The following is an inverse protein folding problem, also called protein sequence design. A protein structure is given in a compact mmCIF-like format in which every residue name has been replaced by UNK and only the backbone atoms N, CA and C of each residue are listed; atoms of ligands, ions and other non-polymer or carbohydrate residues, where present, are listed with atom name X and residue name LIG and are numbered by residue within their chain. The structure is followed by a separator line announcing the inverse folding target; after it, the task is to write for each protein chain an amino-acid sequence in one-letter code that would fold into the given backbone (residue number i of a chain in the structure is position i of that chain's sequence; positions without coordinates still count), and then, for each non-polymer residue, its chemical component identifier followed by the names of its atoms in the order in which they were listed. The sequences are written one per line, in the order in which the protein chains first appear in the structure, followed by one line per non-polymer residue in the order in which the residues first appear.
data_IF_455937593731
#
_entry.id   IF_455937593731
#
_cell.length_a   1.000
_cell.length_b   1.000
_cell.length_c   1.000
_cell.angle_alpha   90.00
_cell.angle_beta   90.00
_cell.angle_gamma   90.00
#
_symmetry.space_group_name_H-M   'P 1'
#
loop_
_entity.id
_entity.type
_entity.pdbx_description
1 polymer ?
#
# COMPACT_ATOMS: atom_id res chain seq x y z
N UNK A 1 -20.83 25.64 -21.09
CA UNK A 1 -19.79 25.27 -21.34
C UNK A 1 -19.43 24.03 -20.42
N UNK A 2 -19.79 22.62 -21.47
CA UNK A 2 -19.47 21.53 -21.01
C UNK A 2 -17.64 21.41 -20.52
N UNK A 3 -17.20 21.15 -20.11
CA UNK A 3 -15.58 20.72 -19.57
C UNK A 3 -15.92 19.54 -19.78
N UNK A 4 -15.76 19.24 -20.58
CA UNK A 4 -15.44 17.28 -21.23
C UNK A 4 -13.87 16.97 -20.11
N UNK A 5 -14.48 16.63 -19.30
CA UNK A 5 -13.34 15.63 -18.13
C UNK A 5 -12.92 14.54 -19.01
N UNK A 6 -11.54 14.16 -20.14
CA UNK A 6 -11.48 12.86 -20.29
C UNK A 6 -10.90 12.10 -19.24
N UNK A 7 -11.49 10.53 -19.29
CA UNK A 7 -10.76 10.10 -18.12
C UNK A 7 -9.49 9.45 -18.23
N UNK A 8 -8.28 10.52 -17.63
CA UNK A 8 -7.42 9.80 -17.27
C UNK A 8 -6.93 8.42 -16.58
N UNK A 9 -6.36 7.85 -17.16
CA UNK A 9 -5.61 6.66 -16.89
C UNK A 9 -4.34 7.02 -16.58
N UNK A 10 -4.37 7.26 -14.98
CA UNK A 10 -2.45 6.99 -14.16
C UNK A 10 -1.92 5.99 -14.64
N UNK A 11 -1.06 6.49 -14.66
CA UNK A 11 0.17 4.99 -14.52
C UNK A 11 0.19 4.68 -13.24
N UNK A 12 0.55 3.28 -13.21
CA UNK A 12 0.77 2.48 -11.90
C UNK A 12 1.54 3.32 -10.84
N UNK A 13 2.95 3.81 -11.55
CA UNK A 13 4.07 4.66 -10.60
C UNK A 13 3.55 5.63 -10.08
N UNK A 14 2.63 6.49 -10.85
CA UNK A 14 1.77 7.71 -9.79
C UNK A 14 0.71 7.59 -8.96
N UNK A 15 0.19 6.14 -9.60
CA UNK A 15 -0.74 5.56 -8.09
C UNK A 15 -0.03 5.25 -7.09
N UNK A 16 1.00 4.52 -7.21
CA UNK A 16 2.36 4.19 -6.07
C UNK A 16 2.55 5.25 -5.23
N UNK A 17 2.86 6.39 -5.88
CA UNK A 17 3.21 7.54 -5.52
C UNK A 17 2.39 7.96 -4.75
N UNK A 18 1.56 8.05 -4.71
CA UNK A 18 -0.03 8.94 -3.77
C UNK A 18 -0.34 7.87 -3.10
N UNK A 19 -0.18 6.09 -3.12
CA UNK A 19 -0.73 5.45 -2.49
C UNK A 19 0.35 5.68 -1.20
N UNK A 20 1.20 5.66 -1.44
CA UNK A 20 2.71 5.24 -0.59
C UNK A 20 2.60 6.68 0.17
N UNK A 21 2.45 7.92 -0.21
CA UNK A 21 2.16 9.35 0.80
C UNK A 21 1.22 9.12 1.62
N UNK A 22 0.08 8.88 1.15
CA UNK A 22 -1.66 8.03 1.45
C UNK A 22 -0.58 7.13 3.02
N UNK A 23 0.21 6.02 2.98
CA UNK A 23 0.49 5.32 3.41
C UNK A 23 1.17 5.91 4.97
N UNK A 24 2.35 6.62 4.80
CA UNK A 24 2.86 7.50 5.41
C UNK A 24 2.46 8.49 6.26
N UNK A 25 1.51 8.94 5.68
CA UNK A 25 0.30 9.99 6.34
C UNK A 25 -0.65 9.25 7.46
N UNK A 26 -0.61 8.02 7.07
CA UNK A 26 -1.31 7.31 8.39
C UNK A 26 -0.55 6.86 9.25
N UNK A 27 1.13 6.30 8.75
CA UNK A 27 2.00 6.21 9.82
C UNK A 27 2.20 7.36 10.74
N UNK A 28 1.64 8.83 10.35
CA UNK A 28 1.54 9.93 11.66
C UNK A 28 2.89 10.95 10.97
N UNK A 29 3.35 10.46 9.27
CA UNK A 29 3.80 11.34 8.90
C UNK A 29 5.41 10.84 8.59
N UNK A 30 6.24 11.79 8.15
CA UNK A 30 7.85 11.05 7.36
C UNK A 30 8.56 11.38 8.89
N UNK A 31 7.90 12.25 9.72
CA UNK A 31 8.94 12.17 11.13
C UNK A 31 8.59 11.00 12.09
N UNK A 32 7.61 10.30 12.06
CA UNK A 32 7.53 9.46 12.38
C UNK A 32 8.66 8.35 12.25
N UNK A 33 8.73 8.08 11.10
CA UNK A 33 9.15 6.99 10.18
C UNK A 33 11.33 7.12 11.03
N UNK A 34 11.46 8.27 11.34
CA UNK A 34 13.12 8.47 12.02
C UNK A 34 12.84 8.36 13.10
N UNK A 35 11.65 8.54 14.01
CA UNK A 35 11.37 8.40 15.68
C UNK A 35 11.62 7.04 15.59
N UNK A 36 10.76 6.07 15.07
CA UNK A 36 10.47 4.96 14.98
C UNK A 36 11.91 4.11 14.63
N UNK A 37 12.76 4.92 13.78
CA UNK A 37 14.20 4.34 13.45
C UNK A 37 13.89 3.37 12.50
N UNK A 38 13.36 3.22 11.92
CA UNK A 38 12.61 1.61 10.68
C UNK A 38 13.07 2.25 9.57
N UNK A 39 13.76 2.14 9.03
CA UNK A 39 14.40 2.93 7.87
C UNK A 39 13.78 1.49 6.81
N UNK A 40 14.12 0.06 7.08
CA UNK A 40 14.26 -0.82 6.69
C UNK A 40 12.19 -1.27 6.31
N UNK A 41 11.32 -0.21 6.56
CA UNK A 41 10.00 -0.23 6.11
C UNK A 41 9.73 0.56 5.19
N UNK A 42 10.49 1.74 4.60
CA UNK A 42 10.15 2.54 3.73
C UNK A 42 10.49 1.54 1.92
N UNK A 43 11.10 0.33 2.14
CA UNK A 43 11.59 -0.24 0.96
C UNK A 43 9.82 -1.27 0.82
N UNK A 44 10.12 -2.20 1.94
CA UNK A 44 8.92 -2.80 2.32
C UNK A 44 7.51 -2.64 2.47
N UNK A 45 7.38 -1.25 2.21
CA UNK A 45 5.87 -0.87 2.18
C UNK A 45 6.08 -0.33 0.80
N UNK A 46 6.92 0.24 -0.20
CA UNK A 46 6.72 0.48 -1.26
C UNK A 46 6.58 -0.96 -2.11
N UNK A 47 7.17 -1.97 -1.60
CA UNK A 47 6.70 -3.14 -2.79
C UNK A 47 5.28 -3.26 -2.26
N UNK A 48 4.85 -3.37 -0.93
CA UNK A 48 3.62 -3.97 -0.65
C UNK A 48 2.25 -2.82 -1.54
N UNK A 49 3.34 -1.51 -1.67
CA UNK A 49 1.94 -0.99 -2.33
C UNK A 49 1.81 -1.12 -3.83
N UNK A 50 2.82 -1.44 -4.86
CA UNK A 50 3.16 -2.00 -5.94
C UNK A 50 2.14 -3.46 -6.15
N UNK A 51 2.26 -4.52 -5.15
CA UNK A 51 2.20 -5.96 -4.96
C UNK A 51 0.44 -5.32 -5.06
N UNK A 52 -0.24 -4.80 -4.07
CA UNK A 52 -1.63 -4.26 -4.08
C UNK A 52 -1.81 -3.51 -5.28
N UNK A 53 -1.39 -2.60 -6.30
CA UNK A 53 -1.54 -2.08 -7.51
C UNK A 53 -1.69 -2.90 -8.64
N UNK A 54 -0.85 -3.39 -8.54
CA UNK A 54 -0.69 -4.73 -9.34
C UNK A 54 -1.63 -5.56 -9.80
N UNK A 55 -2.16 -6.41 -8.42
CA UNK A 55 -3.13 -7.24 -8.26
C UNK A 55 -4.40 -6.37 -8.10
N UNK A 56 -4.81 -5.21 -8.05
CA UNK A 56 -6.25 -4.57 -7.51
C UNK A 56 -6.59 -3.85 -9.24
N UNK A 57 -5.55 -3.64 -9.68
CA UNK A 57 -5.92 -2.36 -11.09
C UNK A 57 -5.42 -3.12 -12.24
N UNK A 58 -4.46 -4.30 -12.27
CA UNK A 58 -3.88 -4.77 -13.56
C UNK A 58 -4.58 -6.62 -13.11
N UNK A 59 -4.79 -6.34 -12.34
CA UNK A 59 -5.67 -8.07 -11.98
C UNK A 59 -4.64 -9.27 -12.11
N UNK A 60 -3.15 -8.65 -11.96
CA UNK A 60 -2.22 -9.79 -12.02
C UNK A 60 -2.08 -10.85 -10.60
N UNK A 61 -1.93 -11.62 -11.45
CA UNK A 61 -1.63 -13.15 -9.96
C UNK A 61 -0.38 -12.75 -9.46
N UNK A 62 -0.02 -13.52 -7.78
CA UNK A 62 0.73 -13.55 -7.47
C UNK A 62 2.05 -14.06 -7.90
N UNK A 63 2.06 -14.73 -8.33
CA UNK A 63 3.12 -15.18 -9.50
C UNK A 63 4.03 -14.25 -10.32
N UNK A 64 2.70 -13.65 -11.36
CA UNK A 64 3.21 -12.04 -12.09
C UNK A 64 3.85 -11.52 -11.56
N UNK A 65 3.28 -10.85 -10.20
CA UNK A 65 3.53 -9.87 -9.43
C UNK A 65 5.03 -10.62 -8.99
N UNK A 66 5.25 -11.51 -8.33
CA UNK A 66 6.70 -11.93 -8.12
C UNK A 66 7.74 -11.71 -9.01
N UNK A 67 7.60 -12.39 -10.26
CA UNK A 67 8.25 -12.39 -11.39
C UNK A 67 8.53 -10.72 -11.51
N UNK A 68 7.38 -9.63 -11.63
CA UNK A 68 8.13 -8.16 -12.10
C UNK A 68 8.47 -7.48 -11.11
N UNK A 69 8.40 -8.18 -9.49
CA UNK A 69 9.30 -7.21 -8.41
C UNK A 69 10.09 -7.82 -7.81
N UNK A 70 10.60 -8.73 -8.59
CA UNK A 70 11.85 -9.44 -7.77
C UNK A 70 11.73 -9.87 -6.35
N UNK A 71 10.23 -10.24 -6.43
CA UNK A 71 9.62 -11.32 -4.89
C UNK A 71 9.53 -12.80 -5.16
N UNK A 72 9.39 -13.13 -4.00
CA UNK A 72 8.61 -14.69 -3.79
C UNK A 72 7.34 -14.61 -3.91
N UNK A 73 6.88 -15.72 -4.77
CA UNK A 73 5.05 -15.38 -4.71
C UNK A 73 4.39 -16.07 -3.10
N UNK A 74 5.40 -16.30 -2.35
CA UNK A 74 4.99 -16.59 -1.10
C UNK A 74 5.01 -14.97 -0.10
N UNK A 75 6.11 -14.35 -0.51
CA UNK A 75 5.94 -12.51 0.04
C UNK A 75 4.86 -11.85 -0.06
N UNK A 76 4.19 -12.19 -1.82
CA UNK A 76 3.42 -11.52 -2.78
C UNK A 76 2.21 -12.03 -1.72
N UNK A 77 1.79 -13.33 -1.21
CA UNK A 77 0.61 -13.97 -0.70
C UNK A 77 0.70 -13.56 0.84
N UNK A 78 2.00 -12.75 1.22
CA UNK A 78 1.62 -12.55 2.62
C UNK A 78 1.43 -11.34 2.72
N UNK A 79 2.15 -10.25 1.94
CA UNK A 79 1.05 -9.19 1.31
C UNK A 79 -0.36 -8.73 0.82
N UNK A 80 -0.87 -9.63 0.54
CA UNK A 80 -2.02 -9.86 -0.16
C UNK A 80 -3.12 -10.37 0.58
N UNK A 81 -2.26 -11.36 1.76
CA UNK A 81 -3.28 -11.77 2.89
C UNK A 81 -3.23 -10.99 4.40
N UNK A 82 -2.68 -9.62 4.23
CA UNK A 82 -2.47 -8.80 5.09
C UNK A 82 -4.19 -8.04 5.60
N UNK A 83 -4.19 -7.85 6.79
CA UNK A 83 -5.80 -7.53 7.03
C UNK A 83 -5.85 -6.19 7.73
N UNK A 84 -6.08 -5.01 6.41
CA UNK A 84 -6.37 -3.61 7.21
C UNK A 84 -6.39 -3.48 8.37
N UNK A 85 -7.49 -4.20 8.84
CA UNK A 85 -7.91 -3.99 10.50
C UNK A 85 -6.66 -4.17 11.89
N UNK A 86 -6.15 -4.81 11.23
CA UNK A 86 -4.70 -5.46 12.11
C UNK A 86 -3.79 -4.28 12.17
N UNK A 87 -3.64 -4.03 11.03
CA UNK A 87 -2.28 -2.45 10.79
C UNK A 87 -2.96 -1.52 11.55
N UNK A 88 -4.25 -0.83 11.88
CA UNK A 88 -4.98 0.09 12.65
C UNK A 88 -4.49 0.27 14.07
N UNK A 89 -4.82 -1.38 14.04
CA UNK A 89 -4.58 -1.51 15.69
C UNK A 89 -3.40 -1.67 16.52
N UNK A 90 -2.46 -2.33 15.13
CA UNK A 90 -0.62 -2.45 15.59
C UNK A 90 -0.25 -0.82 15.57
N UNK A 91 -0.34 0.16 14.70
CA UNK A 91 0.08 1.54 14.18
C UNK A 91 -0.50 2.04 15.30
N UNK A 92 -1.29 2.11 16.47
CA UNK A 92 -2.17 2.77 17.22
C UNK A 92 -1.14 2.29 18.68
N UNK A 93 -0.89 1.08 18.88
CA UNK A 93 -0.32 0.42 19.54
C UNK A 93 1.43 0.91 19.62
N UNK A 94 1.78 0.71 18.17
CA UNK A 94 3.44 1.21 17.69
C UNK A 94 3.68 2.94 17.81
N UNK A 95 2.55 3.71 17.96
CA UNK A 95 2.80 4.98 17.74
C UNK A 95 2.73 5.11 19.36
N UNK A 96 1.90 5.00 20.21
CA UNK A 96 1.30 4.96 21.83
C UNK A 96 3.06 4.24 22.52
N UNK A 97 3.66 3.73 21.88
CA UNK A 97 5.04 2.95 22.24
C UNK A 97 4.67 1.59 22.99
N UNK A 98 4.17 0.90 22.59
CA UNK A 98 3.06 -0.14 23.63
C UNK A 98 4.06 -1.44 22.90
N UNK A 99 4.56 -1.21 21.45
CA UNK A 99 5.51 -2.12 20.66
C UNK A 99 6.30 -1.77 20.35
N UNK A 100 7.33 -2.53 21.20
CA UNK A 100 8.60 -3.05 20.20
C UNK A 100 9.04 -3.90 19.76
N UNK A 101 9.81 -4.00 18.91
CA UNK A 101 10.60 -4.98 17.52
C UNK A 101 9.34 -5.91 17.24
N UNK A 102 8.48 -5.44 15.72
CA UNK A 102 8.13 -5.91 15.05
C UNK A 102 9.12 -6.66 13.71
N UNK A 103 9.10 -8.46 14.15
CA UNK A 103 10.05 -9.27 13.77
C UNK A 103 9.98 -9.34 11.93
N UNK A 104 10.26 -9.40 11.35
CA UNK A 104 10.56 -9.24 9.98
C UNK A 104 8.82 -9.75 9.28
N UNK A 105 8.21 -11.20 9.77
CA UNK A 105 7.18 -11.13 9.08
C UNK A 105 5.71 -10.07 9.78
N UNK A 106 6.29 -9.89 11.24
CA UNK A 106 5.03 -8.48 11.55
C UNK A 106 5.42 -7.12 10.74
N UNK A 107 6.55 -7.20 10.14
CA UNK A 107 7.00 -6.01 9.34
C UNK A 107 6.45 -6.28 8.14
N UNK A 108 6.67 -7.17 7.40
CA UNK A 108 5.71 -7.32 5.69
C UNK A 108 4.15 -7.42 5.80
N UNK A 109 3.56 -8.18 6.87
CA UNK A 109 2.06 -8.25 7.52
C UNK A 109 2.15 -6.61 7.56
N UNK A 110 2.49 -5.48 8.48
CA UNK A 110 2.51 -4.39 8.61
C UNK A 110 2.07 -3.38 6.83
N UNK A 111 3.48 -3.50 6.68
CA UNK A 111 3.60 -3.05 4.95
C UNK A 111 2.22 -3.06 4.10
N UNK A 112 2.14 -4.62 4.04
CA UNK A 112 0.64 -5.15 3.37
C UNK A 112 -0.28 -4.29 3.83
N UNK A 113 -0.95 -4.72 5.16
CA UNK A 113 -1.91 -4.01 5.89
C UNK A 113 -2.41 -2.31 5.40
N UNK A 114 -0.95 -1.88 5.98
CA UNK A 114 -1.12 -0.33 6.03
C UNK A 114 -0.83 0.18 4.16
N UNK A 115 -0.13 -0.63 3.26
CA UNK A 115 -0.77 -0.77 1.81
C UNK A 115 -1.85 -0.48 1.47
N UNK A 116 -2.39 -1.21 1.50
CA UNK A 116 -3.97 -1.55 1.52
C UNK A 116 -5.04 -0.53 2.48
N UNK A 117 -5.03 -0.45 3.32
CA UNK A 117 -5.59 0.72 3.65
C UNK A 117 -5.59 2.07 3.16
N UNK A 118 -4.24 2.75 2.24
CA UNK A 118 -4.09 3.55 2.38
C UNK A 118 -5.17 3.25 0.54
N UNK A 119 -4.63 2.76 0.07
CA UNK A 119 -5.57 2.23 -1.06
C UNK A 119 -6.68 2.38 -1.82
N UNK A 120 -7.55 1.77 0.01
CA UNK A 120 -8.90 1.23 0.34
C UNK A 120 -9.45 2.72 0.77
N UNK A 121 -8.85 4.28 1.00
CA UNK A 121 -9.12 4.93 1.55
C UNK A 121 -8.87 6.13 0.33
N UNK A 122 -8.35 5.60 -0.71
CA UNK A 122 -7.86 6.48 -1.82
C UNK A 122 -8.55 5.83 -3.03
N UNK A 123 -9.46 4.36 -2.89
CA UNK A 123 -10.05 3.75 -4.14
C UNK A 123 -11.03 4.61 -4.78
N UNK A 124 -11.61 5.73 -4.10
CA UNK A 124 -12.89 6.15 -4.49
C UNK A 124 -12.28 7.63 -5.85
N UNK A 125 -11.31 8.01 -4.84
CA UNK A 125 -10.33 9.32 -5.70
C UNK A 125 -9.37 8.69 -6.79
N UNK A 126 -9.30 7.23 -7.15
CA UNK A 126 -8.53 6.64 -8.25
C UNK A 126 -9.29 6.15 -9.10
N UNK A 127 -10.28 5.03 -8.88
CA UNK A 127 -11.59 5.56 -9.43
C UNK A 127 -12.65 6.18 -10.20
N UNK A 128 -12.21 7.54 -10.10
CA UNK A 128 -12.78 8.47 -10.42
C UNK A 128 -12.89 8.43 -12.34
N UNK A 129 -13.41 7.22 -12.86
CA UNK A 129 -13.44 7.16 -14.22
C UNK A 129 -14.24 6.19 -14.33
N UNK A 130 -15.23 6.68 -14.85
CA UNK A 130 -17.11 5.70 -14.66
C UNK A 130 -16.58 4.27 -15.37
N UNK A 131 -17.27 3.54 -15.19
CA UNK A 131 -17.40 2.17 -15.39
C UNK A 131 -18.66 1.85 -16.88
N UNK A 132 -18.80 3.29 -17.26
CA UNK A 132 -20.05 3.23 -17.89
C UNK A 132 -19.98 3.08 -19.57
N UNK A 133 -18.61 2.57 -19.91
CA UNK A 133 -18.64 2.21 -21.62
C UNK A 133 -17.58 1.00 -21.67
N UNK A 134 -17.92 -0.57 -21.93
CA UNK A 134 -17.38 -1.42 -21.97
C UNK A 134 -18.69 -2.27 -23.00
#
# INVERSE_FOLDING_TARGET
MAVVVKPRRYSVDFVAMRVFAKALKLLGGPRKLIELRRVTWLPSLMEAVYVVLLHEMERKTAKEIAAALGLTPQTVQNILRAKPEFARKRLEALLAGELETADEETRTHMAGALAKLAFEEMRSQLVAVPEEMA
#
